data_IF_923386565601
#
_entry.id   IF_923386565601
#
_cell.length_a   1.000
_cell.length_b   1.000
_cell.length_c   1.000
_cell.angle_alpha   90.00
_cell.angle_beta   90.00
_cell.angle_gamma   90.00
#
_symmetry.space_group_name_H-M   'P 1'
#
loop_
_entity.id
_entity.type
_entity.pdbx_description
1 polymer ?
#
# COMPACT_ATOMS: atom_id res chain seq x y z
N UNK A 1 -23.04 -23.95 -19.66
CA UNK A 1 -23.07 -22.88 -20.86
C UNK A 1 -22.79 -21.55 -20.64
N UNK A 2 -21.57 -21.29 -20.08
CA UNK A 2 -20.32 -20.83 -21.10
C UNK A 2 -20.49 -19.42 -21.64
N UNK A 3 -19.43 -18.30 -21.20
CA UNK A 3 -19.47 -17.76 -21.61
C UNK A 3 -18.00 -16.87 -21.03
N UNK A 4 -16.69 -17.62 -22.16
CA UNK A 4 -15.16 -17.42 -21.76
C UNK A 4 -15.17 -17.27 -23.45
N UNK A 5 -14.92 -16.26 -24.34
CA UNK A 5 -13.62 -16.35 -25.48
C UNK A 5 -13.36 -14.96 -25.87
N UNK A 6 -12.24 -14.60 -25.39
CA UNK A 6 -11.59 -13.96 -26.36
C UNK A 6 -10.89 -14.25 -27.72
N UNK A 7 -11.35 -13.26 -29.06
CA UNK A 7 -11.23 -13.83 -30.06
C UNK A 7 -9.66 -13.82 -30.68
N UNK A 8 -9.54 -14.72 -31.15
CA UNK A 8 -7.99 -14.71 -32.09
C UNK A 8 -8.45 -14.89 -33.39
N UNK A 9 -8.18 -14.84 -34.56
CA UNK A 9 -8.16 -15.31 -36.13
C UNK A 9 -7.21 -14.55 -37.18
N UNK A 10 -6.56 -14.99 -37.66
CA UNK A 10 -5.48 -14.71 -39.09
C UNK A 10 -6.74 -14.84 -40.02
N UNK A 11 -6.10 -13.95 -41.34
CA UNK A 11 -6.23 -14.11 -42.69
C UNK A 11 -7.91 -13.81 -43.21
N UNK A 12 -7.99 -12.60 -44.09
CA UNK A 12 -9.02 -12.95 -45.54
C UNK A 12 -8.27 -11.78 -45.91
N UNK A 13 -8.71 -12.51 -47.27
CA UNK A 13 -7.50 -11.55 -48.54
C UNK A 13 -9.38 -11.09 -49.03
N UNK A 14 -9.63 -10.08 -49.16
CA UNK A 14 -10.44 -9.43 -50.76
C UNK A 14 -10.27 -8.30 -51.14
N UNK A 15 -9.33 -8.22 -52.89
CA UNK A 15 -9.02 -6.95 -52.84
C UNK A 15 -10.54 -6.34 -53.75
N UNK A 16 -10.70 -4.91 -53.25
CA UNK A 16 -11.31 -3.74 -53.87
C UNK A 16 -11.01 -2.84 -54.16
N UNK A 17 -10.10 -2.22 -55.65
CA UNK A 17 -9.84 -1.41 -56.24
C UNK A 17 -10.83 0.22 -56.28
N UNK A 18 -10.50 1.00 -55.13
CA UNK A 18 -10.61 2.61 -55.73
C UNK A 18 -9.85 3.98 -54.94
N UNK A 19 -9.49 4.18 -56.03
CA UNK A 19 -8.84 5.61 -55.48
C UNK A 19 -9.78 6.42 -55.26
N UNK A 20 -9.39 7.15 -53.89
CA UNK A 20 -9.91 8.28 -53.55
C UNK A 20 -8.66 9.02 -52.28
N UNK A 21 -8.25 9.88 -52.03
CA UNK A 21 -6.86 10.47 -51.80
C UNK A 21 -7.63 10.86 -50.23
N UNK A 22 -7.82 10.38 -49.55
CA UNK A 22 -8.03 10.19 -48.04
C UNK A 22 -6.64 10.83 -47.23
N UNK A 23 -6.77 12.24 -46.95
CA UNK A 23 -5.09 12.26 -45.72
C UNK A 23 -5.21 11.17 -45.01
N UNK A 24 -3.93 10.66 -45.02
CA UNK A 24 -3.72 9.78 -43.86
C UNK A 24 -3.52 10.63 -42.28
N UNK A 25 -4.25 10.82 -41.60
CA UNK A 25 -4.10 11.84 -40.33
C UNK A 25 -3.65 10.16 -39.37
N UNK A 26 -2.30 10.38 -39.16
CA UNK A 26 -1.72 9.48 -38.28
C UNK A 26 -2.58 8.93 -37.10
N UNK A 27 -3.75 8.41 -36.84
CA UNK A 27 -4.13 8.39 -36.00
C UNK A 27 -3.21 6.74 -35.27
N UNK A 28 -2.13 7.33 -34.26
CA UNK A 28 -1.60 6.79 -33.58
C UNK A 28 -2.68 6.37 -32.72
N UNK A 29 -3.14 5.09 -33.00
CA UNK A 29 -3.47 4.30 -31.90
C UNK A 29 -2.46 3.84 -30.86
N UNK A 30 -3.17 5.21 -29.60
CA UNK A 30 -2.80 4.64 -28.38
C UNK A 30 -2.55 3.07 -27.80
N UNK A 31 -1.03 2.45 -27.95
CA UNK A 31 -1.08 1.29 -27.33
C UNK A 31 -1.68 1.67 -26.36
N UNK A 32 -2.64 1.00 -25.58
CA UNK A 32 -3.09 0.10 -24.53
C UNK A 32 -2.12 -0.21 -23.81
N UNK A 33 -1.65 0.64 -22.21
CA UNK A 33 -0.93 -0.02 -21.52
C UNK A 33 -1.02 -1.24 -20.87
N UNK A 34 -0.57 -2.31 -21.38
CA UNK A 34 -0.93 -4.02 -21.16
C UNK A 34 -0.03 -3.67 -19.86
N UNK A 35 -0.94 -3.52 -18.66
CA UNK A 35 -0.58 -4.17 -17.35
C UNK A 35 0.75 -5.14 -17.54
N UNK A 36 1.98 -5.20 -17.00
CA UNK A 36 3.19 -5.79 -17.15
C UNK A 36 3.20 -6.81 -16.78
N UNK A 37 2.26 -7.54 -15.67
CA UNK A 37 1.99 -8.21 -14.21
C UNK A 37 0.39 -8.55 -14.34
N UNK A 38 0.20 -9.72 -13.58
CA UNK A 38 -1.05 -10.09 -13.96
C UNK A 38 -1.58 -10.92 -12.63
N UNK A 39 -0.95 -10.75 -11.86
CA UNK A 39 -1.25 -11.12 -9.97
C UNK A 39 -0.85 -10.52 -9.08
N UNK A 40 -0.99 -10.17 -7.97
CA UNK A 40 -0.34 -9.68 -6.91
C UNK A 40 0.01 -10.40 -5.95
N UNK A 41 0.92 -10.53 -5.44
CA UNK A 41 1.91 -11.07 -4.14
C UNK A 41 1.94 -10.35 -2.75
N UNK A 42 1.02 -9.69 -2.18
CA UNK A 42 1.02 -8.79 -0.88
C UNK A 42 1.51 -9.34 0.64
N UNK A 43 2.73 -8.81 1.20
CA UNK A 43 2.87 -8.85 2.46
C UNK A 43 2.79 -7.77 3.18
N UNK A 44 2.32 -7.89 4.58
CA UNK A 44 2.13 -6.53 5.45
C UNK A 44 1.46 -6.67 6.54
N UNK A 45 0.79 -5.47 7.28
CA UNK A 45 -0.09 -5.81 7.91
C UNK A 45 -1.72 -5.88 8.11
N UNK A 46 -1.92 -5.52 7.05
CA UNK A 46 -3.23 -5.47 6.67
C UNK A 46 -3.84 -6.14 5.27
N UNK A 47 -4.68 -7.64 5.82
CA UNK A 47 -5.15 -8.85 5.14
C UNK A 47 -5.12 -8.26 3.89
N UNK A 48 -6.00 -6.93 3.02
CA UNK A 48 -6.34 -7.23 1.75
C UNK A 48 -6.47 -5.57 1.70
N UNK A 49 -6.79 -4.72 2.47
CA UNK A 49 -7.39 -3.28 1.87
C UNK A 49 -6.68 -2.66 0.94
N UNK A 50 -4.94 -2.39 1.26
CA UNK A 50 -4.22 -2.11 0.69
C UNK A 50 -3.99 -2.51 -1.10
N UNK A 51 -3.44 -3.58 -0.58
CA UNK A 51 -3.45 -4.33 -2.16
C UNK A 51 -5.21 -4.88 -2.72
N UNK A 52 -5.92 -4.64 -2.79
CA UNK A 52 -7.49 -4.41 -3.13
C UNK A 52 -7.23 -3.42 -3.80
N UNK A 53 -7.18 -2.42 -3.19
CA UNK A 53 -6.65 -0.33 -4.21
C UNK A 53 -5.74 -0.84 -5.43
N UNK A 54 -4.61 -1.60 -4.87
CA UNK A 54 -3.59 -1.78 -5.54
C UNK A 54 -3.81 -2.30 -6.76
N UNK A 55 -4.82 -3.35 -6.63
CA UNK A 55 -5.48 -4.45 -7.39
C UNK A 55 -6.39 -4.19 -8.34
N UNK A 56 -7.19 -3.13 -7.44
CA UNK A 56 -7.99 -1.97 -8.54
C UNK A 56 -7.83 -1.08 -9.65
N UNK A 57 -6.60 -0.59 -9.04
CA UNK A 57 -5.52 0.65 -9.72
C UNK A 57 -5.40 0.05 -11.17
N UNK A 58 -4.86 -1.07 -10.92
CA UNK A 58 -4.11 -2.20 -11.89
C UNK A 58 -5.22 -2.87 -12.95
N UNK A 59 -6.46 -2.87 -12.43
CA UNK A 59 -7.17 -3.86 -13.38
C UNK A 59 -7.05 -5.17 -13.09
N UNK A 60 -6.68 -5.82 -11.78
CA UNK A 60 -6.35 -7.19 -11.57
C UNK A 60 -7.28 -7.88 -10.23
N UNK A 61 -7.34 -8.86 -10.31
CA UNK A 61 -7.65 -9.71 -9.50
C UNK A 61 -7.44 -9.03 -7.86
N UNK A 62 -8.32 -9.27 -6.92
CA UNK A 62 -7.90 -8.68 -6.06
C UNK A 62 -7.30 -9.91 -5.14
N UNK A 63 -6.06 -10.10 -4.70
CA UNK A 63 -5.56 -10.99 -3.64
C UNK A 63 -6.29 -11.88 -2.98
N UNK A 64 -6.22 -13.15 -3.19
CA UNK A 64 -7.05 -13.59 -2.09
C UNK A 64 -5.87 -14.33 -0.77
N UNK A 65 -6.69 -14.65 0.35
CA UNK A 65 -5.49 -15.16 1.56
C UNK A 65 -5.12 -16.11 1.18
N UNK A 66 -3.49 -16.42 1.42
CA UNK A 66 -2.78 -17.88 1.08
C UNK A 66 -3.36 -18.78 1.87
N UNK A 67 -4.17 -18.87 3.26
CA UNK A 67 -5.02 -20.23 3.55
C UNK A 67 -6.02 -20.47 2.53
N UNK A 68 -6.71 -19.65 1.63
CA UNK A 68 -7.17 -20.40 0.25
C UNK A 68 -6.61 -21.57 -0.47
N UNK A 69 -7.25 -22.54 -0.86
CA UNK A 69 -6.89 -23.82 -1.43
C UNK A 69 -7.49 -23.76 -2.50
N UNK A 70 -6.86 -23.85 -3.69
CA UNK A 70 -6.99 -24.05 -5.03
C UNK A 70 -5.96 -23.58 -6.15
N UNK A 71 -5.80 -24.15 -7.44
CA UNK A 71 -4.85 -23.93 -8.44
C UNK A 71 -5.65 -21.84 -8.57
N UNK A 72 -6.74 -21.60 -9.47
CA UNK A 72 -7.26 -20.68 -9.38
C UNK A 72 -6.56 -19.41 -9.07
N UNK A 73 -6.25 -19.17 -7.56
CA UNK A 73 -6.19 -18.57 -6.28
C UNK A 73 -4.40 -18.11 -7.02
N UNK A 74 -3.57 -18.93 -7.63
CA UNK A 74 -2.14 -18.98 -7.78
C UNK A 74 -2.42 -17.93 -8.29
N UNK A 75 -2.99 -18.00 -9.90
CA UNK A 75 -2.91 -17.19 -10.97
C UNK A 75 -3.50 -16.32 -10.72
N UNK A 76 -4.67 -15.74 -10.12
CA UNK A 76 -4.77 -14.04 -9.38
C UNK A 76 -4.36 -13.66 -8.26
N UNK A 77 -3.23 -14.19 -7.95
CA UNK A 77 -2.54 -14.26 -6.58
C UNK A 77 -2.91 -14.13 -5.38
N UNK A 78 -2.13 -13.87 -4.20
CA UNK A 78 -2.65 -14.38 -2.83
C UNK A 78 -1.49 -13.21 -1.95
N UNK A 79 -2.68 -12.82 -0.99
CA UNK A 79 -2.26 -12.10 0.59
C UNK A 79 -1.52 -12.77 1.74
N UNK A 80 -0.21 -12.66 2.01
CA UNK A 80 0.28 -12.95 3.07
C UNK A 80 0.37 -12.25 4.10
N UNK A 81 -0.32 -10.93 3.83
CA UNK A 81 -0.31 -9.85 5.30
C UNK A 81 -1.74 -10.43 6.08
N UNK A 82 -0.78 -10.11 7.62
CA UNK A 82 -1.39 -10.90 8.66
C UNK A 82 -1.05 -9.88 9.83
N UNK A 83 -2.70 -9.50 10.15
CA UNK A 83 -2.65 -8.36 11.24
C UNK A 83 -1.54 -8.57 12.37
N UNK A 84 -0.50 -7.47 12.37
CA UNK A 84 0.56 -7.27 13.60
C UNK A 84 1.91 -8.11 13.18
N UNK A 85 1.87 -8.46 12.08
CA UNK A 85 3.22 -8.99 11.42
C UNK A 85 4.56 -8.24 11.50
N UNK A 86 5.52 -9.07 12.16
CA UNK A 86 6.65 -8.10 11.86
C UNK A 86 7.48 -8.62 11.47
N UNK A 87 8.78 -7.69 10.44
CA UNK A 87 9.70 -8.59 9.41
C UNK A 87 10.62 -9.22 10.59
N UNK A 88 10.79 -8.57 11.78
CA UNK A 88 12.20 -9.15 12.63
C UNK A 88 11.21 -10.60 13.63
N UNK A 89 12.13 -11.31 14.21
CA UNK A 89 12.27 -12.87 15.05
C UNK A 89 11.88 -12.54 15.94
N UNK A 90 11.42 -13.40 16.65
CA UNK A 90 11.75 -13.27 18.71
C UNK A 90 12.73 -12.36 19.15
N UNK A 91 14.01 -13.26 18.81
CA UNK A 91 15.38 -12.91 19.08
C UNK A 91 16.02 -11.32 19.07
N UNK A 92 15.48 -10.48 18.10
CA UNK A 92 15.81 -9.35 17.61
C UNK A 92 14.77 -8.51 19.26
N UNK A 93 14.12 -8.52 19.40
CA UNK A 93 12.87 -8.17 20.49
C UNK A 93 13.80 -8.46 21.59
N UNK A 94 14.19 -9.72 22.04
CA UNK A 94 14.48 -9.75 23.04
C UNK A 94 16.08 -9.13 23.52
N UNK A 95 17.09 -9.22 22.62
CA UNK A 95 18.13 -8.43 22.26
C UNK A 95 17.91 -7.02 22.11
N UNK A 96 16.86 -6.77 22.29
CA UNK A 96 16.89 -5.03 22.15
C UNK A 96 15.95 -4.83 23.62
N UNK A 97 15.06 -5.64 24.60
CA UNK A 97 15.27 -4.86 25.74
C UNK A 97 13.55 -5.26 25.23
N UNK A 98 12.85 -5.50 24.33
CA UNK A 98 11.22 -5.84 24.19
C UNK A 98 11.32 -7.09 23.91
N UNK A 99 9.45 -7.22 25.20
CA UNK A 99 9.04 -8.87 25.07
C UNK A 99 8.77 -9.05 23.09
N UNK A 100 9.03 -10.41 22.75
CA UNK A 100 8.83 -10.91 21.53
C UNK A 100 7.10 -10.68 21.57
N UNK A 101 6.64 -9.92 20.46
CA UNK A 101 4.96 -9.80 20.31
C UNK A 101 4.23 -11.42 19.40
N UNK A 102 3.43 -11.59 19.92
CA UNK A 102 2.89 -12.94 19.72
C UNK A 102 2.60 -13.03 18.29
N UNK A 103 3.02 -12.19 17.60
CA UNK A 103 3.12 -12.70 15.88
C UNK A 103 4.24 -12.83 15.28
N UNK A 104 5.34 -12.41 16.36
CA UNK A 104 6.62 -12.98 15.66
C UNK A 104 6.93 -13.85 15.98
N UNK A 105 6.33 -14.98 14.58
CA UNK A 105 6.63 -16.67 14.87
C UNK A 105 8.22 -16.70 14.11
N UNK A 106 8.72 -17.94 14.39
CA UNK A 106 9.99 -18.39 13.75
C UNK A 106 10.28 -18.33 12.37
N UNK A 107 8.75 -18.44 11.84
CA UNK A 107 8.70 -18.07 10.21
C UNK A 107 7.78 -16.78 9.94
N UNK A 108 8.52 -15.70 9.01
CA UNK A 108 8.40 -14.83 8.70
C UNK A 108 7.20 -14.86 7.74
N UNK A 109 6.60 -14.17 7.47
CA UNK A 109 5.45 -13.89 5.68
C UNK A 109 6.17 -14.22 4.99
N UNK A 110 7.08 -13.67 4.14
CA UNK A 110 8.53 -14.39 3.79
C UNK A 110 8.86 -16.20 3.52
N UNK A 111 8.89 -15.86 4.63
CA UNK A 111 9.52 -17.46 4.81
C UNK A 111 7.72 -18.37 4.41
N UNK A 112 6.79 -17.97 4.78
CA UNK A 112 5.59 -18.98 5.04
C UNK A 112 5.58 -18.91 3.39
N UNK A 113 5.58 -17.87 2.85
CA UNK A 113 5.41 -17.20 0.83
C UNK A 113 6.57 -18.41 0.68
N UNK A 114 7.43 -18.34 1.10
CA UNK A 114 8.89 -19.53 0.35
C UNK A 114 8.35 -21.20 0.63
N UNK A 115 8.36 -21.05 1.89
CA UNK A 115 7.53 -22.99 1.78
C UNK A 115 6.47 -23.26 1.22
N UNK A 116 5.15 -22.07 1.31
CA UNK A 116 3.90 -22.29 -0.02
C UNK A 116 4.96 -22.23 -1.29
N UNK A 117 5.50 -21.36 -1.43
CA UNK A 117 5.91 -21.44 -2.89
C UNK A 117 6.70 -23.02 -3.31
N UNK A 118 7.03 -23.49 -2.69
CA UNK A 118 8.56 -24.48 -2.79
C UNK A 118 7.50 -26.39 -2.12
N UNK A 119 6.55 -26.26 -1.91
CA UNK A 119 5.69 -27.60 -1.28
C UNK A 119 4.38 -27.39 -2.00
N UNK A 120 3.88 -26.38 -2.63
CA UNK A 120 2.09 -26.22 -3.28
C UNK A 120 2.70 -25.79 -4.70
N UNK A 121 3.64 -24.25 -5.10
CA UNK A 121 3.57 -23.98 -6.20
C UNK A 121 4.09 -24.85 -7.03
N UNK A 122 5.68 -25.33 -6.43
CA UNK A 122 6.98 -25.88 -7.22
C UNK A 122 6.59 -27.33 -7.44
N UNK A 123 5.67 -28.03 -6.32
CA UNK A 123 5.77 -29.21 -6.42
C UNK A 123 5.14 -29.48 -7.09
N UNK A 124 3.52 -28.92 -7.11
CA UNK A 124 2.29 -30.27 -7.60
C UNK A 124 1.59 -28.75 -8.61
N UNK A 125 2.02 -27.98 -9.31
CA UNK A 125 1.16 -26.80 -9.91
C UNK A 125 2.07 -26.48 -11.04
N UNK A 126 3.55 -26.63 -11.10
CA UNK A 126 4.68 -26.24 -12.10
C UNK A 126 4.54 -24.87 -12.06
N UNK A 127 3.66 -23.94 -11.40
CA UNK A 127 4.14 -22.01 -11.79
C UNK A 127 5.40 -21.74 -11.12
N UNK A 128 6.43 -22.75 -9.92
CA UNK A 128 7.56 -21.75 -10.40
C UNK A 128 8.52 -22.73 -11.11
N UNK A 129 8.43 -24.16 -11.86
CA UNK A 129 9.48 -24.88 -12.77
C UNK A 129 9.49 -23.93 -13.96
N UNK A 130 8.20 -23.64 -14.65
CA UNK A 130 8.60 -23.26 -15.63
C UNK A 130 7.96 -21.61 -15.91
N UNK A 131 8.48 -21.29 -14.56
CA UNK A 131 8.91 -19.84 -14.25
C UNK A 131 7.42 -18.60 -15.16
N UNK A 132 6.17 -18.90 -14.59
CA UNK A 132 4.84 -18.58 -14.94
C UNK A 132 4.46 -17.44 -14.38
N UNK A 133 4.59 -17.78 -13.10
CA UNK A 133 3.70 -17.16 -12.54
C UNK A 133 4.28 -16.10 -11.56
N UNK A 134 5.24 -16.44 -10.68
CA UNK A 134 6.03 -15.03 -10.02
C UNK A 134 6.59 -13.94 -10.80
N UNK A 135 7.81 -14.51 -11.86
CA UNK A 135 8.16 -13.47 -13.03
C UNK A 135 7.38 -12.64 -13.47
N UNK A 136 5.87 -12.97 -13.80
CA UNK A 136 4.41 -11.94 -14.43
C UNK A 136 3.95 -11.26 -13.03
N UNK A 137 4.13 -11.81 -11.81
CA UNK A 137 3.69 -10.84 -10.90
C UNK A 137 3.92 -9.79 -10.33
N UNK A 138 3.15 -8.66 -9.52
CA UNK A 138 3.77 -7.73 -8.76
C UNK A 138 3.58 -8.28 -7.20
N UNK A 139 4.86 -8.10 -6.59
CA UNK A 139 5.09 -8.43 -5.36
C UNK A 139 5.12 -6.97 -4.56
N UNK A 140 4.07 -7.15 -3.70
CA UNK A 140 3.41 -5.80 -2.69
C UNK A 140 4.07 -5.78 -1.54
N UNK A 141 5.21 -5.20 -0.63
CA UNK A 141 5.00 -4.98 0.15
C UNK A 141 4.58 -4.03 1.23
N UNK A 142 3.30 -4.06 1.63
CA UNK A 142 2.76 -2.65 2.32
C UNK A 142 3.33 -2.33 3.76
N UNK A 143 4.22 -1.06 3.85
CA UNK A 143 4.37 -0.90 5.05
C UNK A 143 5.33 -1.68 6.22
N UNK A 144 6.35 -2.33 5.19
CA UNK A 144 7.57 -3.25 5.76
C UNK A 144 8.20 -2.85 6.97
N UNK A 145 8.43 -3.44 8.23
CA UNK A 145 8.39 -2.55 9.69
C UNK A 145 8.28 -2.30 10.34
N UNK A 146 6.72 -1.49 10.66
CA UNK A 146 5.70 -0.44 10.63
C UNK A 146 5.66 -1.19 12.18
N UNK A 147 5.33 -2.62 12.10
CA UNK A 147 4.87 -3.09 13.71
C UNK A 147 5.98 -3.52 14.41
N UNK A 148 7.23 -3.59 13.84
CA UNK A 148 8.57 -3.69 15.07
C UNK A 148 8.70 -1.98 15.48
N UNK A 149 8.51 -1.48 15.07
CA UNK A 149 8.08 -0.06 15.68
C UNK A 149 7.14 0.23 16.73
N UNK A 150 5.95 0.06 16.39
CA UNK A 150 4.45 0.27 16.75
C UNK A 150 4.99 -1.19 18.10
N UNK A 151 5.23 -2.21 17.97
CA UNK A 151 5.47 -2.94 18.95
C UNK A 151 6.21 -2.21 20.15
N UNK A 152 8.12 -1.85 19.59
CA UNK A 152 8.78 -1.61 20.73
C UNK A 152 8.49 0.41 21.33
N UNK A 153 7.46 0.75 20.64
CA UNK A 153 6.76 1.70 21.33
C UNK A 153 5.44 1.65 22.12
N UNK A 154 4.59 0.56 21.66
CA UNK A 154 3.72 0.18 22.61
C UNK A 154 4.30 -0.71 24.20
N UNK A 155 5.70 -1.02 24.19
CA UNK A 155 6.54 -1.24 25.51
C UNK A 155 7.45 -0.62 25.81
N UNK A 156 7.29 0.90 25.97
CA UNK A 156 7.83 1.89 26.23
C UNK A 156 8.85 2.65 25.65
N UNK A 157 9.69 1.69 24.74
CA UNK A 157 10.98 2.63 24.14
C UNK A 157 10.65 4.21 23.46
N UNK A 158 11.34 5.04 23.95
CA UNK A 158 11.82 5.94 23.26
C UNK A 158 11.64 6.29 21.48
N UNK A 159 11.72 7.27 21.12
CA UNK A 159 12.12 7.56 19.84
C UNK A 159 13.50 7.54 19.41
N UNK A 160 14.32 8.03 20.52
CA UNK A 160 15.95 7.42 20.05
C UNK A 160 16.19 5.98 20.45
N UNK A 161 15.67 5.10 21.15
CA UNK A 161 15.94 3.75 21.11
C UNK A 161 15.49 3.14 20.18
N UNK A 162 14.45 3.30 19.58
CA UNK A 162 13.59 2.80 18.26
C UNK A 162 14.61 3.30 17.16
N UNK A 163 15.25 4.76 17.14
CA UNK A 163 15.66 4.67 15.90
C UNK A 163 16.74 3.90 16.03
N UNK A 164 17.64 3.25 16.42
CA UNK A 164 18.27 2.33 16.71
C UNK A 164 18.03 0.83 16.41
N UNK A 165 16.49 1.03 16.10
CA UNK A 165 16.44 -0.47 15.51
C UNK A 165 16.19 -0.34 14.15
N UNK A 166 16.36 0.69 13.56
CA UNK A 166 16.08 1.08 11.80
C UNK A 166 17.02 -0.02 10.83
N UNK A 167 18.07 0.62 11.10
CA UNK A 167 18.94 0.06 10.48
C UNK A 167 19.05 -1.56 10.31
N UNK A 168 18.59 -2.46 11.38
CA UNK A 168 18.49 -3.77 10.94
C UNK A 168 17.00 -4.57 10.37
N UNK A 169 16.23 -3.67 11.10
CA UNK A 169 14.74 -3.59 10.24
C UNK A 169 14.42 -3.76 8.72
N UNK A 170 15.38 -2.38 8.32
CA UNK A 170 15.71 -2.21 6.56
C UNK A 170 16.48 -3.12 6.14
N UNK A 171 17.79 -3.81 6.62
CA UNK A 171 18.50 -4.46 6.37
C UNK A 171 17.80 -5.89 6.44
N UNK A 172 16.66 -6.20 7.08
CA UNK A 172 15.90 -7.23 7.20
C UNK A 172 15.08 -7.63 5.81
N UNK A 173 14.62 -6.40 5.68
CA UNK A 173 13.67 -5.91 4.47
C UNK A 173 14.15 -6.12 3.04
N UNK A 174 15.53 -5.78 3.12
CA UNK A 174 16.72 -5.64 2.02
C UNK A 174 16.75 -7.19 1.67
N UNK A 175 17.06 -8.01 2.99
CA UNK A 175 17.61 -9.35 2.67
C UNK A 175 16.25 -10.08 2.12
N UNK A 176 14.92 -9.80 2.60
CA UNK A 176 13.21 -10.51 2.47
C UNK A 176 13.49 -10.32 0.82
N UNK A 177 13.57 -9.17 0.23
CA UNK A 177 13.62 -8.66 -1.46
C UNK A 177 14.71 -9.54 -1.86
N UNK A 178 15.55 -9.76 -1.78
CA UNK A 178 16.61 -10.51 -2.48
C UNK A 178 16.37 -12.02 -2.52
N UNK A 179 15.82 -12.49 -1.22
CA UNK A 179 15.18 -14.10 -1.64
C UNK A 179 13.87 -13.87 -2.35
N UNK A 180 13.01 -13.02 -2.21
CA UNK A 180 12.48 -13.02 -3.47
C UNK A 180 12.61 -13.39 -4.52
N UNK A 181 13.53 -12.14 -5.25
CA UNK A 181 14.34 -12.31 -6.15
C UNK A 181 15.03 -13.20 -6.45
N UNK A 182 16.18 -13.99 -5.85
CA UNK A 182 16.55 -14.74 -5.74
C UNK A 182 16.23 -16.48 -5.69
N UNK A 183 15.85 -16.82 -4.76
CA UNK A 183 14.49 -17.89 -4.63
C UNK A 183 13.51 -17.96 -5.56
N UNK A 184 12.60 -17.11 -5.83
CA UNK A 184 11.42 -17.22 -6.21
C UNK A 184 11.25 -16.74 -7.56
N UNK A 185 12.39 -16.08 -8.07
CA UNK A 185 12.33 -15.52 -9.35
C UNK A 185 11.40 -14.01 -9.80
N UNK A 186 10.98 -13.33 -8.44
CA UNK A 186 10.37 -11.78 -8.89
C UNK A 186 11.05 -11.00 -9.84
N UNK A 187 10.04 -10.50 -10.71
CA UNK A 187 11.02 -9.42 -11.59
C UNK A 187 9.88 -8.32 -11.14
N UNK A 188 9.01 -7.97 -10.74
CA UNK A 188 8.45 -7.08 -10.25
C UNK A 188 8.21 -6.75 -8.99
N UNK A 189 8.79 -5.82 -8.19
CA UNK A 189 8.30 -5.36 -6.83
C UNK A 189 7.58 -3.89 -6.47
N UNK A 190 6.72 -3.44 -5.53
CA UNK A 190 6.77 -2.29 -5.10
C UNK A 190 6.61 -2.01 -3.16
N UNK A 191 7.51 -2.13 -2.99
CA UNK A 191 7.71 -1.50 -1.45
C UNK A 191 7.33 -0.45 -0.92
N UNK A 192 6.58 0.04 -0.05
CA UNK A 192 5.70 1.32 0.45
C UNK A 192 6.78 1.60 1.73
N UNK A 193 7.16 2.70 1.66
CA UNK A 193 7.17 3.40 3.27
C UNK A 193 6.24 3.43 4.02
N UNK A 194 6.57 3.85 5.39
CA UNK A 194 5.71 4.07 6.16
C UNK A 194 4.99 5.22 6.22
N UNK A 195 3.84 5.15 6.80
CA UNK A 195 2.85 6.53 7.06
C UNK A 195 3.50 7.75 8.20
N UNK A 196 3.77 8.62 7.97
CA UNK A 196 3.57 9.84 9.13
C UNK A 196 3.19 9.26 10.34
N UNK A 197 4.04 8.62 11.38
CA UNK A 197 3.37 7.89 12.37
C UNK A 197 3.08 9.28 13.50
N UNK A 198 3.67 10.40 13.22
CA UNK A 198 3.52 11.63 14.63
C UNK A 198 2.10 11.82 14.59
N UNK A 199 1.56 11.80 12.92
CA UNK A 199 0.00 12.05 12.47
C UNK A 199 -1.43 10.46 12.92
N UNK A 200 -1.29 9.89 13.72
CA UNK A 200 -1.51 9.08 13.91
C UNK A 200 -2.19 9.23 15.71
N UNK A 201 -3.28 8.99 16.06
CA UNK A 201 -3.55 8.83 17.51
C UNK A 201 -3.39 8.18 18.23
N UNK A 202 -2.84 6.76 18.37
CA UNK A 202 -2.34 5.88 19.37
C UNK A 202 -0.67 7.06 19.38
N UNK A 203 0.28 6.99 18.61
CA UNK A 203 1.66 7.55 18.32
C UNK A 203 1.34 8.80 19.41
N UNK A 204 0.05 9.64 18.98
CA UNK A 204 0.03 11.06 19.26
C UNK A 204 -0.68 10.64 21.14
N UNK A 205 -1.09 9.58 22.15
CA UNK A 205 -1.31 9.18 23.25
C UNK A 205 0.19 8.89 23.57
N UNK A 206 0.97 7.86 23.21
CA UNK A 206 1.80 7.55 23.53
C UNK A 206 3.17 8.12 23.31
N UNK A 207 3.62 9.38 22.77
CA UNK A 207 3.83 10.62 22.90
C UNK A 207 3.63 11.69 23.10
N UNK A 208 2.80 12.37 24.42
CA UNK A 208 2.16 13.46 24.55
C UNK A 208 2.70 15.04 24.62
N UNK A 209 4.41 14.64 24.94
CA UNK A 209 5.37 15.75 24.76
C UNK A 209 6.22 15.91 23.32
N UNK A 210 5.99 17.44 22.50
CA UNK A 210 6.64 17.35 21.66
C UNK A 210 5.99 18.51 20.63
N UNK A 211 6.66 19.42 20.43
CA UNK A 211 6.17 20.32 18.96
C UNK A 211 5.46 19.72 18.03
N UNK A 212 4.20 20.17 17.93
CA UNK A 212 2.96 20.19 16.91
C UNK A 212 3.19 20.87 16.16
N UNK A 213 3.33 20.28 14.77
CA UNK A 213 3.69 20.77 13.30
C UNK A 213 2.43 21.71 13.16
N UNK A 214 2.44 22.90 12.83
CA UNK A 214 0.91 23.65 12.52
C UNK A 214 -0.27 23.39 12.45
N UNK A 215 -1.18 23.74 11.93
CA UNK A 215 -2.85 23.82 12.53
C UNK A 215 -2.80 22.06 12.54
N UNK A 216 -2.33 21.24 12.00
CA UNK A 216 -2.60 19.65 12.03
C UNK A 216 -2.08 18.43 13.10
N UNK A 217 -1.01 19.34 14.04
CA UNK A 217 -1.16 19.06 15.45
C UNK A 217 -0.45 17.73 15.10
N UNK A 218 0.34 17.35 13.82
CA UNK A 218 1.17 15.98 14.07
C UNK A 218 2.38 15.90 15.11
N UNK A 219 2.65 14.69 15.98
CA UNK A 219 4.06 15.10 16.35
C UNK A 219 5.53 15.25 15.75
N UNK A 220 6.15 15.74 15.68
CA UNK A 220 7.23 16.28 15.21
C UNK A 220 8.62 14.96 15.24
N UNK A 221 8.68 14.34 16.06
CA UNK A 221 9.76 13.19 16.75
C UNK A 221 9.46 12.42 15.68
N UNK A 222 8.29 11.61 15.92
CA UNK A 222 8.01 10.58 15.29
C UNK A 222 7.73 10.80 13.67
N UNK A 223 7.10 12.04 13.55
CA UNK A 223 7.55 12.32 11.89
C UNK A 223 8.72 11.74 11.47
N UNK A 224 9.69 12.49 12.09
CA UNK A 224 11.32 12.29 11.99
C UNK A 224 11.57 10.99 11.74
N UNK A 225 11.01 10.42 12.93
CA UNK A 225 11.36 9.19 13.22
C UNK A 225 10.77 7.53 11.61
N UNK A 226 9.66 8.14 11.14
CA UNK A 226 9.14 7.91 10.05
C UNK A 226 9.66 8.33 8.69
N UNK A 227 10.31 8.88 8.27
CA UNK A 227 11.25 9.24 7.34
C UNK A 227 12.77 8.70 7.82
N UNK A 228 13.33 8.94 8.64
CA UNK A 228 14.43 7.91 8.74
C UNK A 228 14.68 6.78 7.92
N UNK A 229 13.17 5.82 8.44
CA UNK A 229 13.12 4.43 8.05
C UNK A 229 13.19 4.90 6.97
N UNK A 230 12.29 5.46 6.09
CA UNK A 230 11.66 5.56 4.79
C UNK A 230 13.39 5.83 4.21
N UNK A 231 14.13 6.91 4.60
CA UNK A 231 15.36 7.33 3.61
C UNK A 231 16.41 6.22 3.80
N UNK A 232 16.18 5.28 5.06
CA UNK A 232 17.07 3.83 5.26
C UNK A 232 16.56 3.27 3.92
N UNK A 233 14.94 3.15 4.16
CA UNK A 233 14.13 2.03 3.08
C UNK A 233 14.49 2.71 1.29
N UNK A 234 14.97 3.40 1.19
CA UNK A 234 15.14 4.57 -0.39
C UNK A 234 16.14 4.09 -0.68
N UNK A 235 17.21 4.19 0.45
CA UNK A 235 19.00 4.08 -0.09
C UNK A 235 18.63 2.10 -0.22
N UNK A 236 18.00 1.24 0.37
CA UNK A 236 18.10 -0.02 0.34
C UNK A 236 17.72 -0.34 -1.03
N UNK A 237 16.60 -0.01 -1.32
CA UNK A 237 16.25 0.08 -2.80
C UNK A 237 16.72 0.67 -4.03
N UNK A 238 17.46 1.64 -3.84
CA UNK A 238 18.38 1.68 -4.78
C UNK A 238 19.97 1.02 -4.68
N UNK A 239 20.25 0.77 -3.82
CA UNK A 239 21.24 -0.66 -3.85
C UNK A 239 20.77 -2.54 -4.60
N UNK A 240 19.68 -2.27 -4.49
CA UNK A 240 19.18 -3.37 -5.06
C UNK A 240 18.44 -3.24 -6.60
N UNK A 241 18.37 -1.99 -6.99
CA UNK A 241 18.41 -1.73 -8.28
C UNK A 241 19.55 -1.97 -9.03
N UNK A 242 20.50 -1.25 -8.37
CA UNK A 242 22.02 -1.63 -9.05
C UNK A 242 22.32 -2.96 -9.18
N UNK A 243 22.04 -4.04 -7.77
CA UNK A 243 22.43 -5.20 -8.32
C UNK A 243 21.74 -5.92 -9.09
N UNK A 244 20.22 -6.22 -9.00
CA UNK A 244 19.74 -6.68 -9.87
C UNK A 244 18.82 -5.61 -11.01
N UNK A 245 19.41 -5.37 -11.89
CA UNK A 245 19.26 -4.74 -12.90
C UNK A 245 17.79 -4.55 -13.67
N UNK A 246 17.95 -6.23 -13.80
CA UNK A 246 17.19 -6.78 -14.75
C UNK A 246 15.51 -6.98 -13.90
N UNK A 247 15.47 -6.57 -12.26
CA UNK A 247 14.41 -6.51 -11.87
C UNK A 247 13.53 -4.73 -11.65
N UNK A 248 12.36 -4.51 -11.81
CA UNK A 248 11.76 -3.47 -11.56
C UNK A 248 11.22 -3.32 -10.21
N UNK A 249 12.29 -2.51 -9.28
CA UNK A 249 11.94 -2.49 -7.75
C UNK A 249 11.22 -0.99 -7.48
N UNK A 250 9.94 -0.79 -7.27
CA UNK A 250 9.09 0.18 -7.31
C UNK A 250 9.03 0.94 -5.99
N UNK A 251 9.35 2.02 -5.36
CA UNK A 251 8.97 2.79 -4.12
C UNK A 251 7.60 3.30 -3.86
N UNK A 252 6.87 3.35 -3.57
CA UNK A 252 5.73 4.09 -3.04
C UNK A 252 5.83 4.98 -1.86
N UNK A 253 5.46 6.25 -2.31
CA UNK A 253 5.80 7.25 -1.24
C UNK A 253 4.53 7.31 -0.12
N UNK A 254 4.37 6.38 0.66
CA UNK A 254 3.15 6.71 1.10
C UNK A 254 3.30 8.48 2.32
N UNK A 255 4.52 8.46 2.73
CA UNK A 255 4.76 9.33 3.55
C UNK A 255 3.90 10.84 2.73
N UNK A 256 4.74 10.92 1.76
CA UNK A 256 4.15 12.19 0.27
C UNK A 256 2.46 12.06 0.15
N UNK A 257 2.53 10.68 0.04
CA UNK A 257 0.55 10.82 -0.43
C UNK A 257 -0.11 11.26 1.04
N UNK A 258 -0.05 10.62 1.49
CA UNK A 258 -0.67 10.73 3.03
C UNK A 258 -0.48 12.75 3.46
N UNK A 259 0.77 13.17 3.54
CA UNK A 259 0.30 14.66 3.51
C UNK A 259 -0.09 15.27 2.93
N UNK A 260 -0.32 14.99 1.36
CA UNK A 260 -1.21 15.70 0.57
C UNK A 260 -2.61 15.36 1.37
N UNK A 261 -2.90 14.31 1.04
CA UNK A 261 -4.40 14.01 1.80
C UNK A 261 -4.86 15.05 2.85
N UNK A 262 -3.87 14.88 4.14
CA UNK A 262 -3.68 16.22 5.07
C UNK A 262 -3.48 17.58 4.93
N UNK A 263 -3.50 17.94 4.00
CA UNK A 263 -3.39 18.90 3.29
C UNK A 263 -4.55 19.63 2.88
N UNK A 264 -5.33 18.64 1.90
CA UNK A 264 -6.61 18.61 1.46
C UNK A 264 -7.76 18.12 1.70
N UNK A 265 -7.37 17.62 3.22
CA UNK A 265 -8.83 17.26 3.93
C UNK A 265 -9.85 17.46 3.71
N UNK A 266 -10.35 18.79 3.80
CA UNK A 266 -11.29 19.52 4.26
C UNK A 266 -12.23 19.40 2.41
N UNK A 267 -11.45 19.73 1.32
CA UNK A 267 -11.83 19.10 0.23
C UNK A 267 -12.34 17.68 0.01
N UNK A 268 -11.31 16.92 0.76
CA UNK A 268 -11.91 16.03 0.73
C UNK A 268 -13.00 14.65 1.65
N UNK A 269 -13.12 15.66 2.33
CA UNK A 269 -14.73 15.73 3.40
C UNK A 269 -14.21 15.33 4.59
N UNK A 270 -12.72 15.17 5.12
CA UNK A 270 -12.44 15.09 6.53
C UNK A 270 -12.46 16.47 7.13
N UNK A 271 -13.15 16.41 8.42
CA UNK A 271 -13.55 17.85 9.60
C UNK A 271 -11.94 17.96 10.11
N UNK A 272 -11.60 19.14 9.99
CA UNK A 272 -10.24 19.77 10.47
C UNK A 272 -10.21 19.45 12.49
N UNK A 273 -11.29 18.86 12.67
CA UNK A 273 -11.36 18.85 14.03
C UNK A 273 -10.96 17.30 14.19
N UNK A 274 -11.31 16.71 13.73
CA UNK A 274 -11.20 15.01 13.57
C UNK A 274 -10.08 14.47 12.88
N UNK A 275 -8.95 15.00 12.24
CA UNK A 275 -8.19 14.62 11.81
C UNK A 275 -6.85 13.53 12.28
N UNK A 276 -7.05 14.38 14.09
CA UNK A 276 -5.96 13.52 14.78
C UNK A 276 -6.79 12.60 15.53
N UNK A 277 -8.22 12.62 15.72
CA UNK A 277 -9.18 11.54 16.42
C UNK A 277 -9.37 10.40 15.65
N UNK A 278 -9.60 9.51 16.31
CA UNK A 278 -9.68 7.91 15.67
C UNK A 278 -11.48 8.34 16.07
N UNK A 279 -12.07 7.23 15.05
CA UNK A 279 -13.64 7.66 14.97
C UNK A 279 -14.15 6.09 15.63
N UNK A 280 -13.73 5.29 15.75
CA UNK A 280 -13.92 4.12 17.03
C UNK A 280 -12.64 4.09 17.90
N UNK A 281 -13.32 4.66 19.31
CA UNK A 281 -12.60 5.03 20.50
C UNK A 281 -13.17 4.97 21.58
N UNK A 282 -12.38 5.87 22.49
CA UNK A 282 -12.45 5.45 24.00
C UNK A 282 -13.52 6.80 24.64
N UNK A 283 -13.94 7.59 23.84
CA UNK A 283 -14.65 8.74 23.85
C UNK A 283 -14.34 10.07 24.39
N UNK A 284 -13.14 9.61 25.37
CA UNK A 284 -13.37 10.74 26.81
C UNK A 284 -11.30 10.87 26.72
N UNK A 285 -10.33 9.91 26.04
CA UNK A 285 -9.22 10.46 26.15
C UNK A 285 -8.68 11.50 24.91
N UNK A 286 -7.66 11.78 24.93
CA UNK A 286 -6.95 12.69 23.83
C UNK A 286 -6.71 11.92 22.95
N UNK A 287 -6.96 12.31 21.75
CA UNK A 287 -7.40 12.12 20.32
C UNK A 287 -8.50 10.79 19.71
N UNK A 288 -9.61 10.44 20.98
CA UNK A 288 -9.92 9.78 21.10
C UNK A 288 -9.69 8.12 20.83
N UNK A 289 -8.63 8.21 21.71
CA UNK A 289 -7.72 6.64 21.48
C UNK A 289 -7.24 6.59 23.15
N UNK A 290 -7.59 5.31 23.62
CA UNK A 290 -7.00 4.68 24.84
C UNK A 290 -6.34 3.25 24.47
N UNK A 291 -5.12 3.03 25.01
CA UNK A 291 -4.11 1.88 24.40
C UNK A 291 -4.95 0.23 25.43
N UNK A 292 -5.63 0.96 26.20
CA UNK A 292 -5.61 -0.25 27.38
C UNK A 292 -7.52 -0.79 26.50
N UNK A 293 -8.17 0.41 25.60
CA UNK A 293 -9.51 0.07 25.29
C UNK A 293 -9.76 -0.13 23.25
N UNK A 294 -9.87 -1.53 23.11
CA UNK A 294 -9.93 -1.66 21.35
C UNK A 294 -11.43 -1.52 20.89
N UNK A 295 -11.16 -1.06 19.83
CA UNK A 295 -12.39 -0.69 18.88
C UNK A 295 -12.96 -2.54 18.80
N UNK A 296 -14.19 -2.37 18.97
CA UNK A 296 -15.09 -3.71 19.37
C UNK A 296 -15.09 -3.90 21.21
N UNK A 297 -14.46 -3.72 21.95
CA UNK A 297 -14.68 -4.19 23.53
C UNK A 297 -15.68 -3.03 23.35
N UNK A 298 -16.17 -4.02 24.93
CA UNK A 298 -17.69 -2.66 25.89
C UNK A 298 -17.11 -1.62 26.19
N UNK A 299 -17.78 -0.71 25.65
CA UNK A 299 -17.73 0.95 26.52
C UNK A 299 -17.05 1.77 25.38
N UNK A 300 -16.48 1.06 24.11
CA UNK A 300 -16.03 1.58 22.93
C UNK A 300 -16.92 2.19 22.26
N UNK A 301 -16.98 3.28 21.72
CA UNK A 301 -18.37 3.80 20.89
C UNK A 301 -17.27 4.14 19.55
N UNK A 302 -18.53 4.08 18.50
CA UNK A 302 -17.56 4.27 17.06
C UNK A 302 -18.56 5.72 16.54
N UNK A 303 -17.75 6.66 15.94
CA UNK A 303 -18.54 7.53 15.66
C UNK A 303 -19.99 7.51 14.70
N UNK A 304 -20.76 8.51 14.64
CA UNK A 304 -21.76 8.85 14.06
C UNK A 304 -21.05 8.77 12.57
N UNK A 305 -20.59 9.50 11.68
CA UNK A 305 -20.21 10.00 10.68
C UNK A 305 -18.33 9.85 10.17
N UNK A 306 -18.09 8.50 9.95
CA UNK A 306 -16.96 7.52 9.81
C UNK A 306 -16.26 8.49 8.29
N UNK A 307 -17.18 8.73 7.15
CA UNK A 307 -16.26 9.37 6.24
C UNK A 307 -15.68 10.50 6.62
N UNK A 308 -16.29 11.77 7.82
CA UNK A 308 -15.41 12.61 8.09
C UNK A 308 -14.09 12.60 8.95
N UNK A 309 -13.56 11.42 8.89
CA UNK A 309 -12.78 10.94 10.01
C UNK A 309 -11.41 10.14 9.48
N UNK A 310 -10.11 10.53 9.12
CA UNK A 310 -9.08 10.12 9.13
C UNK A 310 -8.56 8.46 9.30
N UNK A 311 -8.64 8.28 10.46
CA UNK A 311 -8.29 6.84 11.78
C UNK A 311 -9.39 6.68 12.15
N UNK A 312 -10.33 5.06 11.40
CA UNK A 312 -10.42 4.13 12.02
C UNK A 312 -10.72 4.24 13.32
N UNK A 313 -9.19 3.61 14.08
CA UNK A 313 -8.82 3.49 15.04
C UNK A 313 -7.54 4.24 15.65
N UNK A 314 -6.97 3.79 16.52
CA UNK A 314 -5.40 4.57 17.24
C UNK A 314 -4.88 4.43 15.96
N UNK A 315 -4.46 3.14 15.17
CA UNK A 315 -3.09 2.77 14.40
C UNK A 315 -3.63 2.17 12.63
N UNK A 316 -5.09 2.61 12.45
CA UNK A 316 -5.85 2.44 10.86
C UNK A 316 -6.13 3.24 10.76
N UNK A 317 -6.03 3.79 9.20
CA UNK A 317 -7.07 4.60 8.10
C UNK A 317 -8.51 4.35 8.53
N UNK A 318 -9.32 4.86 8.05
CA UNK A 318 -10.72 4.71 7.77
C UNK A 318 -10.77 4.23 6.07
N UNK A 319 -11.79 3.61 5.71
CA UNK A 319 -11.36 3.03 4.72
C UNK A 319 -11.64 4.11 3.19
N UNK A 320 -12.36 5.17 3.70
CA UNK A 320 -12.63 6.16 3.27
C UNK A 320 -10.89 7.13 2.82
N UNK A 321 -10.42 6.96 4.09
CA UNK A 321 -9.38 8.03 4.07
C UNK A 321 -8.25 6.66 3.31
N UNK A 322 -8.19 5.80 3.51
CA UNK A 322 -7.30 4.94 2.66
C UNK A 322 -7.28 4.60 0.91
N UNK A 323 -8.97 4.91 0.41
CA UNK A 323 -9.05 5.00 -0.57
C UNK A 323 -8.36 6.51 -1.17
N UNK A 324 -8.56 7.53 -0.60
CA UNK A 324 -7.98 8.85 -0.57
C UNK A 324 -6.38 9.13 -0.66
N UNK A 325 -5.81 7.93 0.10
CA UNK A 325 -4.05 7.94 -0.41
C UNK A 325 -4.27 7.39 -1.33
N UNK A 326 -4.47 5.92 -1.74
CA UNK A 326 -4.11 4.86 -2.90
C UNK A 326 -4.47 5.99 -3.80
N UNK A 327 -5.73 6.34 -3.79
CA UNK A 327 -5.54 7.61 -5.02
C UNK A 327 -4.82 8.46 -5.68
N UNK A 328 -4.31 8.87 -4.10
CA UNK A 328 -3.35 10.30 -4.00
C UNK A 328 -2.20 9.82 -4.86
N UNK A 329 -1.66 8.47 -4.18
CA UNK A 329 -0.47 8.11 -4.84
C UNK A 329 -0.15 7.08 -5.75
N UNK A 330 -1.05 7.34 -6.83
CA UNK A 330 -1.32 6.46 -8.36
C UNK A 330 -1.81 7.73 -8.68
N UNK A 331 -1.79 9.11 -8.43
CA UNK A 331 -2.06 10.20 -9.48
C UNK A 331 -0.72 10.48 -10.32
N UNK A 332 -1.55 11.47 -10.96
CA UNK A 332 0.36 12.05 -11.61
C UNK A 332 0.99 12.83 -11.03
N UNK A 333 0.96 13.26 -9.76
CA UNK A 333 1.86 13.77 -8.80
C UNK A 333 3.19 13.23 -8.48
N UNK A 334 3.32 12.27 -8.91
CA UNK A 334 4.49 11.44 -8.47
C UNK A 334 4.97 10.59 -7.16
N UNK A 335 4.23 9.82 -6.71
CA UNK A 335 4.50 9.47 -5.42
C UNK A 335 4.90 8.10 -5.34
N UNK A 336 5.22 7.70 -6.76
CA UNK A 336 5.48 5.90 -7.27
C UNK A 336 6.58 6.26 -8.11
N UNK A 337 7.73 5.67 -7.34
CA UNK A 337 9.08 5.68 -8.32
C UNK A 337 9.56 4.25 -8.49
N UNK A 338 9.84 4.23 -9.64
CA UNK A 338 10.10 4.73 -11.12
C UNK A 338 8.19 4.83 -10.83
N UNK A 339 8.12 5.95 -11.71
CA UNK A 339 6.97 6.38 -12.65
C UNK A 339 6.00 4.46 -12.88
N UNK A 340 4.43 4.20 -12.61
CA UNK A 340 3.89 3.12 -13.44
C UNK A 340 3.43 3.57 -14.18
N UNK A 341 3.54 3.37 -15.71
CA UNK A 341 2.07 3.76 -16.76
C UNK A 341 0.95 2.99 -16.47
N UNK A 342 0.27 3.24 -15.48
CA UNK A 342 -1.33 2.83 -15.81
C UNK A 342 -2.03 3.39 -16.87
N UNK A 343 -2.64 2.75 -17.92
CA UNK A 343 -3.62 2.78 -19.02
C UNK A 343 -4.66 4.28 -19.19
N UNK A 344 -4.45 5.07 -19.99
CA UNK A 344 -5.44 6.13 -19.88
C UNK A 344 -6.85 6.42 -19.20
N UNK A 345 -7.29 4.78 -19.35
CA UNK A 345 -8.45 4.65 -18.93
C UNK A 345 -8.78 4.07 -17.69
N UNK A 346 -7.77 3.93 -16.96
CA UNK A 346 -7.72 3.47 -15.38
C UNK A 346 -7.26 4.66 -14.88
N UNK A 347 -6.40 5.66 -15.33
CA UNK A 347 -6.02 7.30 -14.84
C UNK A 347 -7.50 8.05 -15.04
N UNK A 348 -8.15 7.62 -16.07
CA UNK A 348 -9.84 8.05 -16.09
C UNK A 348 -10.44 8.12 -14.94
N UNK A 349 -10.49 6.68 -14.71
CA UNK A 349 -11.51 6.12 -13.65
C UNK A 349 -11.13 6.63 -12.41
N UNK A 350 -9.83 6.29 -11.88
CA UNK A 350 -9.33 7.37 -10.64
C UNK A 350 -10.01 8.60 -10.64
N UNK A 351 -9.36 8.83 -11.66
CA UNK A 351 -10.38 10.64 -11.68
C UNK A 351 -11.49 10.84 -11.83
N UNK A 352 -12.45 9.96 -12.15
CA UNK A 352 -14.01 9.87 -12.05
C UNK A 352 -14.43 9.68 -10.94
N UNK A 353 -13.88 8.81 -10.13
CA UNK A 353 -14.27 8.25 -8.94
C UNK A 353 -14.14 9.59 -8.21
N UNK A 354 -12.86 10.10 -7.90
CA UNK A 354 -12.97 11.48 -7.33
C UNK A 354 -13.63 12.38 -7.82
N UNK A 355 -14.62 12.74 -9.15
CA UNK A 355 -15.37 13.69 -8.88
C UNK A 355 -16.27 13.19 -8.54
N UNK A 356 -17.18 11.86 -8.56
CA UNK A 356 -18.35 11.40 -8.07
C UNK A 356 -18.31 11.76 -6.17
N UNK A 357 -17.14 11.12 -6.13
CA UNK A 357 -17.19 11.95 -4.55
C UNK A 357 -17.62 13.14 -3.93
N UNK A 358 -16.97 14.00 -4.97
CA UNK A 358 -17.34 15.42 -5.04
C UNK A 358 -18.81 15.97 -5.24
N UNK A 359 -19.06 15.37 -5.93
CA UNK A 359 -20.67 15.28 -6.37
C UNK A 359 -22.19 15.08 -5.08
N UNK A 360 -21.37 14.43 -4.42
CA UNK A 360 -22.48 13.78 -2.97
C UNK A 360 -22.26 14.87 -1.92
N UNK A 361 -21.12 16.16 -2.10
CA UNK A 361 -21.30 16.76 -1.47
C UNK A 361 -21.72 18.15 -1.91
N UNK A 362 -23.15 18.23 -1.74
CA UNK A 362 -23.80 19.97 -1.82
C UNK A 362 -23.56 20.41 -3.35
N UNK A 363 -24.39 20.96 -4.15
CA UNK A 363 -24.40 21.48 -5.12
C UNK A 363 -24.01 22.84 -5.06
N UNK A 364 -22.46 23.53 -5.45
CA UNK A 364 -22.08 24.98 -5.52
C UNK A 364 -21.99 24.77 -7.01
N UNK A 365 -23.05 24.82 -8.17
CA UNK A 365 -22.48 25.01 -9.28
C UNK A 365 -22.68 26.74 -9.52
N UNK A 366 -21.31 27.07 -10.54
CA UNK A 366 -20.63 28.17 -10.88
C UNK A 366 -19.57 29.10 -10.19
N UNK A 367 -18.59 29.42 -10.90
CA UNK A 367 -17.74 30.45 -10.66
C UNK A 367 -17.07 29.93 -9.25
N UNK A 368 -16.11 29.44 -9.36
CA UNK A 368 -14.28 29.68 -10.34
C UNK A 368 -13.55 28.67 -10.65
N UNK A 369 -13.47 28.70 -12.33
CA UNK A 369 -12.76 27.58 -12.89
C UNK A 369 -11.94 28.57 -13.10
N UNK A 370 -10.57 27.90 -13.97
CA UNK A 370 -9.37 28.68 -13.94
C UNK A 370 -8.89 30.05 -12.98
N UNK A 371 -8.11 29.30 -11.72
CA UNK A 371 -6.74 29.83 -11.63
C UNK A 371 -5.98 29.25 -10.12
N UNK A 372 -5.47 29.09 -9.80
CA UNK A 372 -4.12 28.61 -9.04
C UNK A 372 -4.01 27.10 -9.27
N UNK A 373 -3.45 26.38 -10.12
CA UNK A 373 -2.32 24.88 -9.82
C UNK A 373 -0.77 25.84 -11.12
N UNK A 374 0.03 26.66 -9.88
CA UNK A 374 1.18 26.49 -10.24
C UNK A 374 2.42 25.68 -8.59
#
# INVERSE_FOLDING_TARGET
>A
MAASVCISHHLVVLVLLFSCLVVVSSFSLAKEAVCPFNSIYSFGDSSSSAADHVAATLSLPSPQPYTQRGTEFFESGLSFATPGATIMKPFFFLKNGIPPPPQSHDLSQISTFMKFFYEDCFSFHDCGRNNKVIPKALIFMDQPGINDYKHAFLHGKSISEASHLAPEVVETIKNSIERLINEAGAKTLMISGILPMGCFPSFRTLFPEGDSIGKNRCHRGLNMFSKLHNDHLWQAILELRLKYPDVHIIYADYYKAFIAVLKNHAFLGFKTNNLMKACCGSGNAPFNFDVQKKCGEEGVAVCSDRASYLHWDGFRLTPEALENLMDTLFSKKGFVFPELKVGEETSAAVTRRHFRIHARVGDISSVIRHLLFV
#
